data_IF_547942982915
#
_entry.id   IF_547942982915
#
_cell.length_a   1.000
_cell.length_b   1.000
_cell.length_c   1.000
_cell.angle_alpha   90.00
_cell.angle_beta   90.00
_cell.angle_gamma   90.00
#
_symmetry.space_group_name_H-M   'P 1'
#
loop_
_entity.id
_entity.type
_entity.pdbx_description
1 polymer ?
#
# COMPACT_ATOMS: atom_id res chain seq x y z
N UNK A 1 -2.90 -22.88 -25.42
CA UNK A 1 -1.55 -22.27 -24.59
C UNK A 1 -0.84 -21.85 -25.91
N UNK A 2 -0.58 -20.33 -26.14
CA UNK A 2 0.04 -19.88 -27.64
C UNK A 2 1.61 -20.09 -27.05
N UNK A 3 2.49 -20.08 -27.65
CA UNK A 3 4.09 -20.50 -27.24
C UNK A 3 4.94 -19.44 -27.13
N UNK A 4 4.48 -18.00 -26.48
CA UNK A 4 5.17 -17.20 -26.16
C UNK A 4 4.56 -16.82 -24.19
N UNK A 5 3.66 -18.04 -24.04
CA UNK A 5 3.24 -18.04 -22.29
C UNK A 5 4.51 -19.18 -21.87
N UNK A 6 5.30 -20.02 -22.97
CA UNK A 6 6.00 -20.83 -21.84
C UNK A 6 7.13 -20.00 -21.46
N UNK A 7 7.57 -18.90 -21.73
CA UNK A 7 8.95 -18.23 -21.46
C UNK A 7 8.70 -16.84 -20.69
N UNK A 8 7.35 -16.78 -20.02
CA UNK A 8 7.78 -15.46 -19.07
C UNK A 8 7.75 -15.77 -17.65
N UNK A 9 8.72 -15.37 -16.88
CA UNK A 9 9.28 -15.01 -15.54
C UNK A 9 7.87 -15.56 -14.83
N UNK A 10 7.81 -15.70 -13.42
CA UNK A 10 6.79 -15.86 -12.65
C UNK A 10 6.53 -14.45 -12.35
N UNK A 11 7.59 -13.55 -12.13
CA UNK A 11 7.28 -11.63 -11.68
C UNK A 11 6.35 -11.18 -13.26
N UNK A 12 6.74 -11.66 -14.06
CA UNK A 12 5.77 -11.03 -15.42
C UNK A 12 4.44 -11.75 -15.14
N UNK A 13 4.09 -12.87 -14.93
CA UNK A 13 2.72 -13.74 -14.71
C UNK A 13 2.16 -12.99 -14.13
N UNK A 14 2.63 -12.62 -12.67
CA UNK A 14 2.04 -11.90 -11.73
C UNK A 14 1.66 -10.24 -12.13
N UNK A 15 2.68 -9.91 -12.63
CA UNK A 15 2.48 -8.14 -12.65
C UNK A 15 1.32 -8.24 -14.07
N UNK A 16 0.97 -9.41 -14.75
CA UNK A 16 -0.20 -9.41 -15.34
C UNK A 16 -1.07 -9.82 -14.44
N UNK A 17 -1.27 -10.52 -14.04
CA UNK A 17 -2.50 -10.85 -13.20
C UNK A 17 -2.69 -9.52 -12.34
N UNK A 18 -2.32 -8.71 -11.51
CA UNK A 18 -1.80 -7.50 -10.96
C UNK A 18 -2.75 -6.46 -11.67
N UNK A 19 -2.28 -5.97 -13.06
CA UNK A 19 -2.99 -5.34 -13.82
C UNK A 19 -3.98 -5.66 -14.39
N UNK A 20 -4.67 -6.98 -14.85
CA UNK A 20 -5.56 -7.68 -15.39
C UNK A 20 -7.06 -7.57 -14.44
N UNK A 21 -6.52 -7.74 -13.11
CA UNK A 21 -7.28 -7.29 -11.61
C UNK A 21 -7.99 -5.59 -11.59
N UNK A 22 -7.17 -4.82 -11.39
CA UNK A 22 -7.23 -3.64 -11.17
C UNK A 22 -7.97 -3.50 -12.47
N UNK A 23 -7.98 -3.09 -13.43
CA UNK A 23 -8.80 -3.23 -14.65
C UNK A 23 -9.98 -3.82 -14.90
N UNK A 24 -9.88 -4.76 -14.53
CA UNK A 24 -11.84 -5.44 -14.59
C UNK A 24 -12.43 -5.28 -13.20
N UNK A 25 -11.87 -5.38 -12.43
CA UNK A 25 -12.67 -5.55 -10.70
C UNK A 25 -12.81 -4.20 -10.64
N UNK A 26 -11.49 -3.28 -9.98
CA UNK A 26 -11.28 -2.06 -9.29
C UNK A 26 -11.82 -0.62 -10.52
N UNK A 27 -10.76 -0.78 -11.56
CA UNK A 27 -12.06 0.42 -12.26
C UNK A 27 -12.94 0.20 -12.61
N UNK A 28 -13.82 -0.53 -12.84
CA UNK A 28 -15.04 -0.56 -13.56
C UNK A 28 -16.12 -0.40 -11.97
N UNK A 29 -15.63 -0.52 -11.09
CA UNK A 29 -16.21 0.08 -9.64
C UNK A 29 -15.96 0.89 -9.21
N UNK A 30 -15.07 1.96 -9.39
CA UNK A 30 -14.69 3.21 -9.46
C UNK A 30 -15.76 4.24 -11.05
N UNK A 31 -15.60 3.53 -11.77
CA UNK A 31 -16.30 3.85 -12.96
C UNK A 31 -17.76 4.30 -12.84
N UNK A 32 -17.83 3.57 -11.93
CA UNK A 32 -19.58 3.39 -11.93
C UNK A 32 -19.88 4.11 -10.24
N UNK A 33 -19.17 4.83 -10.24
CA UNK A 33 -19.46 5.21 -8.68
C UNK A 33 -19.83 4.55 -7.63
N UNK A 34 -19.62 3.16 -7.63
CA UNK A 34 -19.90 2.35 -7.04
C UNK A 34 -19.02 1.82 -5.96
N UNK A 35 -19.01 2.52 -4.86
CA UNK A 35 -17.67 1.73 -4.13
C UNK A 35 -19.02 0.74 -3.08
N UNK A 36 -18.50 -0.15 -2.95
CA UNK A 36 -18.92 -1.39 -2.00
C UNK A 36 -19.51 -0.83 -0.66
N UNK A 37 -20.87 -1.01 -0.55
CA UNK A 37 -21.35 0.52 1.20
C UNK A 37 -20.83 -0.16 1.85
N UNK A 38 -20.01 -0.93 2.20
CA UNK A 38 -19.14 -1.05 3.72
C UNK A 38 -17.85 -0.37 4.12
N UNK A 39 -17.19 -0.28 2.89
CA UNK A 39 -16.01 0.18 3.54
C UNK A 39 -15.28 1.92 2.99
N UNK A 40 -16.14 2.10 1.72
CA UNK A 40 -15.26 3.49 1.07
C UNK A 40 -16.36 4.01 1.48
N UNK A 41 -17.84 4.46 1.81
CA UNK A 41 -19.04 5.56 1.92
C UNK A 41 -18.36 6.00 3.87
N UNK A 42 -17.97 4.88 4.91
CA UNK A 42 -17.11 5.22 5.45
C UNK A 42 -16.19 6.21 5.49
N UNK A 43 -15.40 5.82 4.90
CA UNK A 43 -14.25 6.45 4.37
C UNK A 43 -14.34 7.76 3.75
N UNK A 44 -15.36 7.91 3.01
CA UNK A 44 -15.68 9.34 2.41
C UNK A 44 -16.62 10.36 3.18
N UNK A 45 -16.42 9.51 4.78
CA UNK A 45 -17.22 10.94 6.42
C UNK A 45 -18.57 11.11 5.79
N UNK A 46 -19.09 10.19 4.97
CA UNK A 46 -20.78 10.26 4.17
C UNK A 46 -20.73 11.36 2.78
N UNK A 47 -18.81 12.07 2.72
CA UNK A 47 -19.72 12.79 1.05
C UNK A 47 -20.20 12.16 0.10
N UNK A 48 -20.67 12.79 -0.83
CA UNK A 48 -21.49 12.54 -1.50
C UNK A 48 -20.17 12.04 -3.20
N UNK A 49 -20.24 11.00 -3.61
CA UNK A 49 -19.52 10.02 -4.70
C UNK A 49 -19.31 11.68 -5.60
N UNK A 50 -17.91 12.00 -5.62
CA UNK A 50 -17.44 12.78 -7.14
C UNK A 50 -18.35 12.82 -8.49
N UNK A 51 -18.56 13.65 -9.02
CA UNK A 51 -19.50 13.43 -10.21
C UNK A 51 -18.80 12.99 -11.74
N UNK A 52 -16.83 13.22 -11.67
CA UNK A 52 -16.41 12.66 -12.43
C UNK A 52 -15.56 11.54 -11.98
N UNK A 53 -14.98 10.80 -13.01
CA UNK A 53 -14.35 9.42 -12.88
C UNK A 53 -12.89 9.51 -12.00
N UNK A 54 -12.19 11.00 -12.71
CA UNK A 54 -11.12 11.57 -11.36
C UNK A 54 -11.27 12.27 -10.14
N UNK A 55 -12.24 13.06 -10.44
CA UNK A 55 -13.12 13.29 -8.92
C UNK A 55 -13.36 12.02 -7.96
N UNK A 56 -13.83 11.03 -8.05
CA UNK A 56 -14.09 10.15 -7.41
C UNK A 56 -12.53 9.48 -7.21
N UNK A 57 -11.55 9.26 -7.87
CA UNK A 57 -10.39 8.80 -7.73
C UNK A 57 -9.48 9.59 -6.82
N UNK A 58 -9.80 11.20 -6.86
CA UNK A 58 -8.86 11.46 -5.91
C UNK A 58 -9.60 11.41 -4.26
N UNK A 59 -11.04 11.82 -4.38
CA UNK A 59 -11.43 10.99 -3.24
C UNK A 59 -10.81 10.02 -2.48
N UNK A 60 -10.83 8.57 -3.14
CA UNK A 60 -10.59 7.15 -2.98
C UNK A 60 -9.10 7.59 -1.94
N UNK A 61 -8.27 8.38 -2.70
CA UNK A 61 -6.93 8.62 -2.70
C UNK A 61 -6.74 9.65 -1.46
N UNK A 62 -7.83 10.37 -0.98
CA UNK A 62 -7.73 11.19 0.42
C UNK A 62 -8.20 10.59 1.75
N UNK A 63 -9.29 9.32 1.22
CA UNK A 63 -9.78 8.46 1.79
C UNK A 63 -9.04 7.61 2.82
N UNK A 64 -7.77 7.15 1.80
CA UNK A 64 -6.74 6.28 1.67
C UNK A 64 -5.63 6.59 2.95
N UNK A 65 -5.72 8.16 2.54
CA UNK A 65 -4.57 9.04 3.70
C UNK A 65 -5.51 9.07 5.02
N UNK A 66 -6.79 8.99 5.22
CA UNK A 66 -7.60 9.36 6.45
C UNK A 66 -7.37 7.74 7.04
N UNK A 67 -7.62 6.76 6.19
CA UNK A 67 -7.70 5.61 6.52
C UNK A 67 -6.46 5.24 7.65
N UNK A 68 -5.08 5.15 6.84
CA UNK A 68 -3.99 4.85 7.12
C UNK A 68 -3.83 5.73 8.41
N UNK A 69 -3.83 6.90 8.56
CA UNK A 69 -4.40 7.76 9.84
C UNK A 69 -5.28 7.36 10.73
N UNK A 70 -6.20 6.64 10.26
CA UNK A 70 -6.69 6.49 11.87
C UNK A 70 -6.86 4.49 12.16
N UNK A 71 -6.49 4.01 11.06
CA UNK A 71 -5.54 2.61 11.83
C UNK A 71 -4.22 2.57 12.16
N UNK A 72 -3.46 3.51 11.93
CA UNK A 72 -2.30 3.42 12.75
C UNK A 72 -2.45 4.67 13.92
N UNK A 73 -3.48 4.93 14.82
CA UNK A 73 -4.51 5.06 15.68
C UNK A 73 -3.30 6.80 16.20
N UNK A 74 -3.22 7.32 14.75
CA UNK A 74 -2.87 8.44 14.66
C UNK A 74 -3.64 9.51 14.60
N UNK A 75 -3.99 10.63 15.88
CA UNK A 75 -4.70 11.65 15.71
C UNK A 75 -4.08 12.74 15.09
N UNK A 76 -3.28 13.30 15.17
CA UNK A 76 -2.70 14.46 13.98
C UNK A 76 -3.23 14.38 12.81
N UNK A 77 -3.59 15.04 12.08
CA UNK A 77 -4.24 15.28 10.61
C UNK A 77 -3.17 15.74 10.16
N UNK A 78 -2.40 16.39 10.68
CA UNK A 78 -0.89 16.88 10.19
C UNK A 78 0.47 15.88 9.95
N UNK A 79 0.03 14.47 10.66
CA UNK A 79 0.93 14.11 11.00
C UNK A 79 1.97 14.03 9.35
N UNK A 80 1.68 13.65 8.16
CA UNK A 80 2.31 13.77 6.86
C UNK A 80 2.84 15.20 6.78
N UNK A 81 2.61 16.15 6.98
CA UNK A 81 3.11 17.57 6.75
C UNK A 81 4.88 17.34 6.78
N UNK A 82 5.18 18.33 5.85
CA UNK A 82 6.36 18.61 6.13
C UNK A 82 7.40 17.20 5.97
N UNK A 83 7.31 16.17 5.74
CA UNK A 83 7.85 15.04 6.00
C UNK A 83 8.18 14.57 4.52
N UNK A 84 9.23 13.30 4.61
CA UNK A 84 9.35 12.67 3.57
C UNK A 84 8.55 11.31 3.69
N UNK A 85 7.76 10.89 2.85
CA UNK A 85 6.57 9.84 3.29
C UNK A 85 7.01 9.01 2.04
N UNK A 86 7.09 7.82 2.53
CA UNK A 86 7.24 6.49 1.46
C UNK A 86 6.13 5.53 1.58
N UNK A 87 5.44 5.48 0.15
CA UNK A 87 4.10 4.35 0.21
C UNK A 87 5.10 2.90 -0.49
N UNK A 88 4.74 1.85 0.33
CA UNK A 88 5.36 0.67 -0.50
C UNK A 88 4.10 -0.19 -0.82
N UNK A 89 4.36 -0.63 -2.58
CA UNK A 89 2.91 -0.76 -3.22
C UNK A 89 2.20 -0.30 -3.21
N UNK A 90 2.02 0.84 -3.13
CA UNK A 90 0.50 1.85 -3.13
C UNK A 90 -0.33 1.84 -4.55
N UNK A 91 0.37 0.48 -5.47
CA UNK A 91 -1.01 0.22 -6.42
C UNK A 91 -1.39 1.59 -7.08
N UNK A 92 -2.48 1.93 -7.43
CA UNK A 92 -3.21 2.53 -8.63
C UNK A 92 -3.94 3.65 -7.71
N UNK A 93 -4.11 3.34 -6.24
CA UNK A 93 -5.24 3.74 -5.43
C UNK A 93 -4.79 5.53 -4.55
N UNK A 94 -3.40 5.52 -5.38
CA UNK A 94 -3.58 7.25 -5.52
C UNK A 94 -2.86 7.50 -3.76
N UNK A 95 -2.50 6.72 -3.28
CA UNK A 95 -2.13 7.36 -1.29
C UNK A 95 -0.91 8.36 -1.82
N UNK A 96 0.25 8.34 -2.19
CA UNK A 96 1.36 9.20 -2.65
C UNK A 96 0.82 10.57 -2.95
N UNK A 97 -0.03 10.32 -3.45
CA UNK A 97 -1.14 11.38 -4.65
C UNK A 97 -1.24 12.06 -3.96
N UNK A 98 -2.62 12.13 -2.47
CA UNK A 98 -3.10 12.90 -2.04
C UNK A 98 -2.50 13.03 -0.56
N UNK A 99 -1.24 12.09 -0.24
CA UNK A 99 -0.75 12.46 0.69
C UNK A 99 -0.18 13.73 1.05
N UNK A 100 -0.05 14.65 2.15
CA UNK A 100 0.16 16.29 2.20
C UNK A 100 1.58 15.88 2.83
N UNK A 101 2.45 15.21 2.27
CA UNK A 101 3.81 15.51 2.64
C UNK A 101 4.68 16.70 2.10
N UNK A 102 5.67 17.22 2.47
CA UNK A 102 7.02 17.91 1.94
C UNK A 102 7.22 16.85 0.40
N UNK A 103 7.48 15.93 0.18
CA UNK A 103 7.75 14.83 -0.71
C UNK A 103 7.22 13.55 -0.40
N UNK A 104 5.96 13.22 -1.10
CA UNK A 104 5.66 11.56 -1.00
C UNK A 104 5.93 10.72 -2.53
N UNK A 105 6.48 9.81 -1.75
CA UNK A 105 7.35 8.72 -2.95
C UNK A 105 6.37 7.24 -2.86
N UNK A 106 5.78 6.79 -4.22
CA UNK A 106 5.35 5.49 -4.34
C UNK A 106 6.42 4.43 -4.44
N UNK A 107 6.70 3.23 -4.33
CA UNK A 107 7.52 2.50 -4.54
C UNK A 107 6.94 1.31 -5.15
N UNK A 108 6.82 1.36 -6.72
CA UNK A 108 5.83 0.30 -7.11
C UNK A 108 6.43 -0.37 -8.26
N UNK A 109 7.00 -2.02 -8.34
CA UNK A 109 7.41 -2.33 -9.78
C UNK A 109 6.40 -2.08 -10.67
N UNK A 110 5.45 -2.16 -10.83
CA UNK A 110 4.21 -1.88 -11.63
C UNK A 110 3.90 -0.29 -12.63
N UNK A 111 4.88 0.37 -11.55
CA UNK A 111 4.13 1.47 -11.69
C UNK A 111 4.54 2.03 -12.99
N UNK A 112 5.07 1.84 -14.09
CA UNK A 112 5.08 1.83 -15.31
C UNK A 112 4.04 1.41 -16.46
N UNK A 113 3.68 0.39 -16.04
CA UNK A 113 2.54 -0.48 -16.39
C UNK A 113 1.23 0.39 -16.07
N UNK A 114 0.95 0.94 -14.90
CA UNK A 114 -0.06 1.71 -14.31
C UNK A 114 -0.25 3.18 -14.98
N UNK A 115 1.16 3.44 -15.27
CA UNK A 115 1.20 4.74 -15.86
C UNK A 115 0.51 4.74 -17.48
N UNK A 116 1.01 3.63 -18.08
CA UNK A 116 0.78 3.17 -19.63
C UNK A 116 -0.93 2.83 -19.64
N UNK A 117 -1.51 1.72 -18.61
CA UNK A 117 -2.38 1.52 -18.82
C UNK A 117 -3.75 3.24 -18.00
N UNK A 118 -3.16 4.06 -17.92
CA UNK A 118 -3.69 5.45 -17.17
C UNK A 118 -4.21 5.11 -15.94
N UNK A 119 -3.79 4.15 -15.20
CA UNK A 119 -4.39 3.67 -14.28
C UNK A 119 -3.72 4.73 -12.63
N UNK A 120 -2.66 5.30 -13.31
CA UNK A 120 -2.07 6.59 -11.71
C UNK A 120 -2.78 7.73 -12.04
N UNK A 121 -3.02 8.68 -10.76
CA UNK A 121 -3.53 10.08 -10.88
C UNK A 121 -2.51 10.98 -11.79
N UNK A 122 -2.88 12.18 -11.56
CA UNK A 122 -2.46 13.01 -12.49
C UNK A 122 -1.94 14.02 -11.00
N UNK A 123 -0.61 13.77 -10.62
CA UNK A 123 -0.35 14.52 -9.25
C UNK A 123 1.02 15.00 -9.65
N UNK A 124 1.72 15.51 -8.37
CA UNK A 124 3.07 15.33 -8.41
C UNK A 124 3.58 14.67 -7.46
N UNK A 125 3.31 13.73 -7.07
CA UNK A 125 4.12 12.23 -6.28
C UNK A 125 4.75 11.57 -7.11
N UNK A 126 5.72 11.20 -6.92
CA UNK A 126 6.96 10.53 -7.67
C UNK A 126 6.91 8.76 -7.75
N UNK A 127 6.83 8.21 -8.46
CA UNK A 127 6.67 7.09 -8.65
C UNK A 127 8.07 6.02 -9.27
N UNK A 128 8.67 5.11 -7.85
CA UNK A 128 9.71 4.38 -8.24
C UNK A 128 9.37 3.15 -8.69
N UNK A 129 9.64 2.29 -10.05
CA UNK A 129 9.61 1.35 -10.56
C UNK A 129 11.04 0.68 -10.04
N UNK A 130 10.38 0.02 -8.61
CA UNK A 130 11.29 -0.31 -7.57
C UNK A 130 10.87 -1.94 -6.66
N UNK A 131 11.77 -2.40 -6.17
CA UNK A 131 11.43 -3.51 -5.57
C UNK A 131 11.28 -3.04 -4.40
N UNK A 132 10.40 -3.26 -3.00
CA UNK A 132 10.33 -3.16 -1.32
C UNK A 132 11.58 -3.32 -0.95
N UNK A 133 12.43 -4.69 -1.58
CA UNK A 133 13.82 -5.34 -0.74
C UNK A 133 14.50 -4.50 -1.53
N UNK A 134 14.69 -3.60 -2.48
CA UNK A 134 15.61 -2.63 -3.03
C UNK A 134 15.54 -1.30 -3.12
N UNK A 135 14.96 -0.58 -2.49
CA UNK A 135 14.72 0.69 -3.03
C UNK A 135 15.63 1.96 -3.26
N UNK A 136 15.36 2.46 -4.40
CA UNK A 136 16.75 3.12 -4.72
C UNK A 136 17.11 4.78 -3.83
N UNK A 137 17.11 4.75 -3.03
CA UNK A 137 16.72 5.73 -1.98
C UNK A 137 18.19 5.71 -0.86
N UNK A 138 18.44 6.91 -0.66
CA UNK A 138 19.50 7.20 0.90
C UNK A 138 19.02 6.49 2.13
N UNK A 139 20.17 5.87 2.57
CA UNK A 139 19.37 5.19 4.28
C UNK A 139 19.20 7.02 5.25
N UNK A 140 18.40 6.74 5.90
CA UNK A 140 18.43 7.41 7.21
C UNK A 140 17.70 8.89 6.88
N UNK A 141 16.70 8.93 5.58
CA UNK A 141 16.31 9.73 5.06
C UNK A 141 14.49 10.17 4.41
N UNK A 142 13.99 8.94 5.05
CA UNK A 142 13.00 8.85 5.40
C UNK A 142 12.02 9.28 6.42
N UNK A 143 11.29 9.89 6.77
CA UNK A 143 10.80 10.14 7.90
C UNK A 143 9.18 9.42 8.58
N UNK A 144 8.74 8.50 7.36
CA UNK A 144 7.71 7.77 7.22
C UNK A 144 7.53 6.67 5.92
N UNK A 145 7.29 5.73 6.58
CA UNK A 145 7.77 4.30 5.51
C UNK A 145 5.53 3.93 5.45
N UNK A 146 4.99 4.03 4.69
CA UNK A 146 3.87 3.01 4.57
C UNK A 146 3.79 1.92 4.30
N UNK A 147 3.35 0.68 4.42
CA UNK A 147 3.28 -0.59 3.59
C UNK A 147 1.81 -1.64 3.98
N UNK A 148 0.63 -0.96 3.04
CA UNK A 148 -0.38 -1.69 2.75
C UNK A 148 -1.14 -2.61 2.19
N UNK A 149 -1.33 -3.19 2.57
CA UNK A 149 -1.53 -4.56 2.17
C UNK A 149 -0.81 -5.06 0.54
N UNK A 150 0.49 -4.89 0.86
CA UNK A 150 1.96 -4.95 -0.08
C UNK A 150 2.87 -6.02 0.68
N UNK A 151 2.67 -6.00 1.72
CA UNK A 151 3.69 -7.06 2.25
C UNK A 151 3.91 -8.72 2.18
N UNK A 152 2.64 -8.72 1.52
CA UNK A 152 2.58 -10.38 1.36
C UNK A 152 2.16 -10.59 -0.95
N UNK A 153 2.68 -9.73 -0.66
CA UNK A 153 2.46 -9.31 -2.46
C UNK A 153 4.50 -9.04 -2.79
N UNK A 154 5.43 -9.19 -1.91
CA UNK A 154 6.70 -8.66 -2.05
C UNK A 154 7.19 -10.27 -2.46
N UNK A 155 8.31 -10.26 -2.86
CA UNK A 155 9.14 -11.30 -2.95
C UNK A 155 9.90 -12.26 -1.84
N UNK A 156 10.29 -11.10 -1.14
CA UNK A 156 11.24 -11.20 0.68
C UNK A 156 10.78 -10.46 1.56
N UNK A 157 9.09 -10.64 2.18
CA UNK A 157 8.54 -9.83 3.35
C UNK A 157 9.90 -9.11 3.88
N UNK A 158 10.25 -10.39 4.75
CA UNK A 158 11.62 -9.96 5.81
C UNK A 158 13.00 -8.96 5.27
N UNK A 159 13.18 -9.03 3.59
CA UNK A 159 14.29 -8.44 3.11
C UNK A 159 13.32 -6.65 2.94
N UNK A 160 11.97 -6.69 2.38
CA UNK A 160 11.27 -5.89 2.45
C UNK A 160 11.59 -4.70 3.65
N UNK A 161 11.20 -5.39 4.84
CA UNK A 161 10.99 -4.88 6.21
C UNK A 161 12.47 -4.40 6.61
N UNK A 162 14.01 -5.22 5.96
CA UNK A 162 14.80 -4.58 6.04
C UNK A 162 15.21 -3.40 5.85
N UNK A 163 14.68 -3.18 4.16
CA UNK A 163 15.12 -2.14 3.71
C UNK A 163 14.41 -0.94 3.98
N UNK A 164 12.62 -1.21 4.63
CA UNK A 164 12.18 -0.08 4.68
C UNK A 164 13.03 0.63 6.32
N UNK A 165 13.46 -0.63 6.83
CA UNK A 165 14.38 0.58 8.28
C UNK A 165 16.00 0.96 7.69
N UNK A 166 16.19 0.58 6.80
CA UNK A 166 17.04 1.29 6.16
C UNK A 166 17.16 2.59 6.09
N UNK A 167 16.10 2.66 4.91
CA UNK A 167 15.47 4.23 4.64
C UNK A 167 15.18 4.91 5.99
N UNK A 168 14.11 4.76 6.86
CA UNK A 168 14.41 5.49 8.15
C UNK A 168 15.14 6.28 8.91
N UNK A 169 14.82 7.43 9.07
CA UNK A 169 15.80 8.10 10.09
C UNK A 169 15.43 7.60 11.47
N UNK A 170 16.27 7.83 12.10
CA UNK A 170 16.18 7.73 13.79
C UNK A 170 15.32 8.96 13.94
N UNK A 171 14.32 8.26 14.84
CA UNK A 171 12.56 8.42 15.19
C UNK A 171 11.89 8.08 14.61
N UNK A 172 12.17 7.91 12.85
CA UNK A 172 11.25 7.97 12.20
C UNK A 172 10.26 6.66 11.99
N UNK A 173 8.99 6.92 11.33
CA UNK A 173 7.90 5.66 11.44
C UNK A 173 7.66 4.87 10.78
N UNK A 174 7.47 3.80 10.67
CA UNK A 174 6.63 2.43 10.05
C UNK A 174 5.04 2.23 10.42
N UNK A 175 4.47 2.14 9.34
CA UNK A 175 3.02 2.09 9.19
C UNK A 175 2.93 0.71 8.56
N UNK A 176 2.41 -0.11 8.78
CA UNK A 176 2.41 -1.69 8.37
C UNK A 176 0.92 -2.12 8.32
N UNK A 177 0.12 -2.23 7.49
CA UNK A 177 -0.71 -2.80 7.17
C UNK A 177 -1.15 -4.67 6.45
N UNK A 178 -1.43 -5.74 7.37
CA UNK A 178 -1.16 -6.52 6.08
C UNK A 178 -1.79 -7.66 7.07
N UNK A 179 -2.24 -9.07 6.13
CA UNK A 179 -3.18 -10.18 5.82
C UNK A 179 -2.42 -10.90 6.67
N UNK A 180 -3.19 -11.81 7.37
CA UNK A 180 -2.46 -12.67 7.98
C UNK A 180 -3.57 -13.81 8.08
N UNK A 181 -3.36 -15.45 8.17
CA UNK A 181 -4.35 -16.66 7.96
C UNK A 181 -4.71 -16.57 7.06
N UNK A 182 -4.41 -16.13 6.18
CA UNK A 182 -5.26 -15.86 4.57
C UNK A 182 -4.33 -17.73 4.05
N UNK A 183 -4.81 -17.99 2.74
CA UNK A 183 -4.64 -19.21 1.81
C UNK A 183 -4.16 -17.99 0.72
N UNK A 184 -2.68 -18.54 0.85
CA UNK A 184 -1.71 -18.12 -0.29
C UNK A 184 -2.16 -17.89 -1.65
N UNK A 185 -2.40 -16.89 -2.27
CA UNK A 185 -2.46 -16.86 -4.10
C UNK A 185 -1.41 -16.26 -4.64
N UNK A 186 -1.20 -16.81 -6.47
CA UNK A 186 -0.27 -16.53 -7.39
C UNK A 186 0.19 -15.07 -6.85
N UNK A 187 -0.58 -14.12 -6.53
CA UNK A 187 -0.61 -12.94 -6.40
C UNK A 187 0.18 -12.43 -4.92
N UNK A 188 -0.44 -13.29 -3.84
CA UNK A 188 -0.34 -12.70 -2.44
C UNK A 188 0.56 -14.21 -1.86
N UNK A 189 1.72 -14.22 -2.33
CA UNK A 189 2.40 -15.43 -1.89
C UNK A 189 2.48 -16.47 -0.98
N UNK A 190 2.71 -14.94 0.05
CA UNK A 190 3.05 -15.41 1.67
C UNK A 190 1.65 -15.29 2.37
N UNK A 191 1.48 -16.44 2.82
CA UNK A 191 0.67 -16.36 4.54
C UNK A 191 0.98 -15.79 5.63
N UNK A 192 1.31 -14.97 5.36
CA UNK A 192 2.10 -14.06 6.83
C UNK A 192 1.51 -14.65 8.46
N UNK A 193 1.89 -14.52 9.12
CA UNK A 193 2.26 -14.11 10.91
C UNK A 193 2.55 -13.51 11.52
N UNK A 194 1.82 -12.59 12.27
CA UNK A 194 1.95 -11.60 13.24
C UNK A 194 3.03 -11.85 14.14
N UNK A 195 3.63 -12.97 14.67
CA UNK A 195 4.52 -13.09 15.44
C UNK A 195 5.84 -13.05 14.64
N UNK A 196 5.72 -13.33 13.59
CA UNK A 196 7.15 -13.49 12.87
C UNK A 196 7.40 -12.41 12.12
N UNK A 197 5.89 -11.45 11.78
CA UNK A 197 6.66 -9.87 11.24
C UNK A 197 7.14 -9.07 12.21
N UNK A 198 6.49 -9.38 13.78
CA UNK A 198 6.94 -8.45 14.83
C UNK A 198 8.30 -9.10 15.33
N UNK A 199 8.98 -10.05 15.27
CA UNK A 199 10.29 -10.40 15.18
C UNK A 199 11.14 -10.07 14.62
N UNK A 200 10.94 -9.95 13.11
CA UNK A 200 11.24 -8.55 12.08
C UNK A 200 11.75 -7.49 12.75
N UNK A 201 10.56 -6.94 13.40
CA UNK A 201 10.55 -5.47 13.97
C UNK A 201 11.58 -5.34 15.27
N UNK A 202 12.04 -6.20 15.53
CA UNK A 202 13.19 -6.62 17.12
C UNK A 202 13.40 -5.21 17.40
N UNK A 203 14.34 -4.89 16.33
CA UNK A 203 15.11 -3.71 16.29
C UNK A 203 14.07 -2.18 16.74
N UNK A 204 13.10 -1.87 16.51
CA UNK A 204 12.08 -0.97 16.30
C UNK A 204 11.42 -1.40 17.83
N UNK A 205 10.36 0.23 18.20
CA UNK A 205 9.81 0.03 19.33
C UNK A 205 8.59 -0.18 18.63
N UNK A 206 7.31 -1.25 18.66
CA UNK A 206 5.96 -1.06 18.12
C UNK A 206 5.33 0.21 19.00
N UNK A 207 5.12 1.12 18.83
CA UNK A 207 4.49 1.89 19.29
C UNK A 207 2.53 1.79 19.12
N UNK A 208 2.15 1.16 18.04
CA UNK A 208 0.50 0.95 18.43
C UNK A 208 0.62 -0.40 17.35
N UNK A 209 -0.58 -0.99 17.82
CA UNK A 209 -0.72 -3.04 17.07
C UNK A 209 -2.73 -2.39 17.54
N UNK A 210 -2.94 -3.16 16.38
CA UNK A 210 -4.30 -3.34 16.08
C UNK A 210 -4.78 -4.58 15.32
N UNK A 211 -5.52 -5.93 15.48
CA UNK A 211 -6.32 -6.26 14.99
C UNK A 211 -7.51 -6.85 14.75
N UNK A 212 -7.93 -6.86 13.13
CA UNK A 212 -9.69 -7.01 12.99
C UNK A 212 -10.09 -8.03 11.79
N UNK A 213 -11.10 -8.68 12.16
CA UNK A 213 -11.56 -9.73 10.90
C UNK A 213 -12.09 -8.56 9.76
N UNK A 214 -11.74 -9.11 8.92
CA UNK A 214 -11.86 -8.69 7.40
C UNK A 214 -13.65 -8.80 7.29
N UNK A 215 -13.69 -7.40 7.16
CA UNK A 215 -15.37 -6.77 6.92
C UNK A 215 -16.42 -7.75 5.85
N UNK A 216 -15.39 -8.44 4.97
CA UNK A 216 -16.07 -9.09 3.68
C UNK A 216 -16.61 -10.44 3.49
N UNK A 217 -15.53 -11.24 5.01
CA UNK A 217 -15.15 -12.64 5.05
C UNK A 217 -14.88 -13.38 3.96
N UNK A 218 -13.40 -12.31 3.52
CA UNK A 218 -12.10 -13.25 3.57
C UNK A 218 -11.74 -14.01 4.41
N UNK A 219 -10.52 -14.69 4.29
CA UNK A 219 -9.99 -15.57 5.24
C UNK A 219 -9.13 -15.14 6.18
N UNK A 220 -8.82 -15.16 7.33
CA UNK A 220 -7.96 -14.54 8.01
C UNK A 220 -8.49 -13.34 8.78
N UNK A 221 -7.05 -12.62 9.35
CA UNK A 221 -7.17 -11.27 9.85
C UNK A 221 -6.47 -10.06 9.08
N UNK A 222 -7.26 -8.96 9.45
CA UNK A 222 -5.95 -7.90 9.27
C UNK A 222 -5.41 -7.06 10.42
N UNK A 223 -3.84 -7.27 10.43
CA UNK A 223 -2.97 -6.52 11.64
C UNK A 223 -2.55 -5.14 10.66
N UNK A 224 -2.29 -4.39 12.19
CA UNK A 224 -1.46 -3.04 12.26
C UNK A 224 -0.55 -3.51 12.65
N UNK A 225 0.21 -2.84 12.47
CA UNK A 225 2.00 -2.45 13.36
C UNK A 225 2.57 -1.03 12.84
N UNK A 226 2.22 -0.31 13.78
CA UNK A 226 3.14 0.89 14.03
C UNK A 226 4.38 0.88 14.85
N UNK A 227 5.60 1.09 14.01
CA UNK A 227 7.16 0.75 14.66
C UNK A 227 7.37 1.89 14.39
N UNK A 228 8.66 1.99 15.58
CA UNK A 228 9.31 3.77 15.40
C UNK A 228 10.96 3.15 15.45
N UNK A 229 11.54 4.02 14.50
CA UNK A 229 13.39 3.52 14.40
C UNK A 229 13.79 3.83 15.68
N UNK A 230 14.57 3.52 16.53
CA UNK A 230 15.53 4.22 17.00
C UNK A 230 16.24 5.32 16.94
#
# INVERSE_FOLDING_TARGET
MRLHERFRSPAAIKGDAEIAWWLRVWDPIVRAGGFSPGDVQQLLDGEPPADSYQGRRWQLARAEVRRVLREANIEDPSFFHEKVVVDIGPGPLGFPDACPARVSIGVEPLAQRFADARLLLDSHAVYLAARAEAVPLVSNTVDVIVARNSLDHVDDPRAAIAEARRLLRPGGTLILNFDVEHTPTPTEPHALDADEVRSWLSAMTIAHEDVWDHPHGHDGHAVVLVARQP
#
